data_IF_736464077554
#
_entry.id   IF_736464077554
#
_cell.length_a   1.000
_cell.length_b   1.000
_cell.length_c   1.000
_cell.angle_alpha   90.00
_cell.angle_beta   90.00
_cell.angle_gamma   90.00
#
_symmetry.space_group_name_H-M   'P 1'
#
loop_
_entity.id
_entity.type
_entity.pdbx_description
1 polymer ?
#
# COMPACT_ATOMS: atom_id res chain seq x y z
N UNK A 1 -20.68 45.19 66.59
CA UNK A 1 -20.46 43.64 65.79
C UNK A 1 -21.31 43.56 64.71
N UNK A 2 -22.26 44.77 64.25
CA UNK A 2 -24.06 44.30 63.14
C UNK A 2 -22.83 44.48 62.31
N UNK A 3 -22.15 45.28 61.42
CA UNK A 3 -21.42 45.62 60.07
C UNK A 3 -21.01 44.60 59.42
N UNK A 4 -20.36 43.23 59.96
CA UNK A 4 -19.94 42.29 59.41
C UNK A 4 -20.86 41.02 59.29
N UNK A 5 -21.95 41.13 59.69
CA UNK A 5 -23.19 40.22 59.34
C UNK A 5 -23.56 40.70 58.40
N UNK A 6 -24.13 41.86 57.64
CA UNK A 6 -24.56 42.15 56.70
C UNK A 6 -23.81 42.19 55.31
N UNK A 7 -22.24 42.17 55.48
CA UNK A 7 -21.19 41.68 54.26
C UNK A 7 -21.01 40.48 54.00
N UNK A 8 -21.49 39.27 55.21
CA UNK A 8 -21.22 37.80 54.96
C UNK A 8 -22.45 37.11 54.47
N UNK A 9 -23.76 37.88 54.95
CA UNK A 9 -25.37 37.69 54.19
C UNK A 9 -25.38 38.72 52.32
N UNK A 10 -24.60 39.21 52.29
CA UNK A 10 -24.64 39.89 51.31
C UNK A 10 -23.81 38.54 49.84
N UNK A 11 -22.74 38.24 50.50
CA UNK A 11 -21.53 37.36 49.51
C UNK A 11 -22.55 35.75 49.80
N UNK A 12 -22.86 35.18 50.61
CA UNK A 12 -24.00 33.84 50.27
C UNK A 12 -25.18 34.65 49.73
N UNK A 13 -25.78 35.38 49.38
CA UNK A 13 -26.77 35.50 48.16
C UNK A 13 -25.88 35.71 46.79
N UNK A 14 -24.78 36.17 46.94
CA UNK A 14 -23.95 35.93 45.32
C UNK A 14 -23.65 34.71 45.10
N UNK A 15 -23.65 34.16 45.66
CA UNK A 15 -23.39 32.44 45.75
C UNK A 15 -24.42 31.71 44.78
N UNK A 16 -25.87 32.19 45.05
CA UNK A 16 -27.30 31.53 44.85
C UNK A 16 -27.15 31.70 43.26
N UNK A 17 -26.19 31.33 42.49
CA UNK A 17 -26.33 31.71 41.04
C UNK A 17 -27.59 30.69 40.84
N UNK A 18 -28.54 31.35 40.27
CA UNK A 18 -29.52 30.52 39.55
C UNK A 18 -29.34 29.85 38.50
N UNK A 19 -29.38 28.33 38.62
CA UNK A 19 -29.23 27.25 37.66
C UNK A 19 -30.21 27.67 36.64
N UNK A 20 -30.09 28.56 35.91
CA UNK A 20 -31.87 28.30 34.86
C UNK A 20 -31.60 26.90 33.68
N UNK A 21 -32.64 26.07 34.49
CA UNK A 21 -32.98 25.02 33.76
C UNK A 21 -33.03 25.76 32.11
N UNK A 22 -32.85 25.59 30.95
CA UNK A 22 -33.55 25.69 29.82
C UNK A 22 -34.54 24.94 29.85
N UNK A 23 -35.56 25.54 29.42
CA UNK A 23 -36.82 24.66 28.70
C UNK A 23 -35.92 23.61 27.40
N UNK A 24 -36.32 22.74 27.92
CA UNK A 24 -36.13 21.60 26.68
C UNK A 24 -37.72 20.84 26.44
N UNK A 25 -37.73 20.68 25.30
CA UNK A 25 -38.47 19.97 24.03
C UNK A 25 -38.46 18.77 23.85
N UNK A 26 -39.22 17.72 23.79
CA UNK A 26 -39.05 16.82 22.96
C UNK A 26 -39.32 16.11 21.51
N UNK A 27 -38.63 16.01 20.86
CA UNK A 27 -38.62 16.24 19.39
C UNK A 27 -38.90 14.89 18.73
N UNK A 28 -39.92 13.98 18.48
CA UNK A 28 -39.59 12.66 17.86
C UNK A 28 -39.98 12.50 16.01
N UNK A 29 -40.01 11.65 15.70
CA UNK A 29 -39.88 11.62 13.91
C UNK A 29 -39.65 10.18 13.75
N UNK A 30 -39.70 10.09 12.13
CA UNK A 30 -39.71 9.21 11.17
C UNK A 30 -38.59 9.14 9.92
N UNK A 31 -37.91 8.37 9.68
CA UNK A 31 -36.88 8.82 8.52
C UNK A 31 -37.18 7.76 7.79
N UNK A 32 -37.11 8.25 6.41
CA UNK A 32 -37.63 7.03 5.15
C UNK A 32 -36.70 7.62 3.87
N UNK A 33 -36.39 6.57 2.93
CA UNK A 33 -35.64 6.73 1.91
C UNK A 33 -36.25 6.90 0.85
N UNK A 34 -35.59 7.68 -0.30
CA UNK A 34 -36.85 7.92 -1.88
C UNK A 34 -37.90 7.16 -1.69
N UNK A 35 -37.87 5.90 -1.57
CA UNK A 35 -38.45 4.53 -2.13
C UNK A 35 -39.59 4.10 -1.15
N UNK A 36 -39.30 5.09 0.09
CA UNK A 36 -40.38 4.77 1.24
C UNK A 36 -39.93 3.72 2.32
N UNK A 37 -39.04 3.38 2.30
CA UNK A 37 -38.48 2.31 3.14
C UNK A 37 -37.74 2.89 4.54
N UNK A 38 -37.82 2.60 5.58
CA UNK A 38 -37.15 3.21 6.88
C UNK A 38 -35.58 3.03 6.73
N UNK A 39 -35.24 4.24 7.78
CA UNK A 39 -33.81 3.92 7.25
C UNK A 39 -33.28 4.06 8.70
N UNK A 40 -32.86 2.63 9.32
CA UNK A 40 -32.40 2.13 10.49
C UNK A 40 -30.76 2.70 11.11
N UNK A 41 -30.40 3.15 12.42
CA UNK A 41 -29.30 3.75 12.55
C UNK A 41 -28.96 5.45 11.72
N UNK A 42 -29.74 5.74 11.30
CA UNK A 42 -29.64 7.26 11.34
C UNK A 42 -29.00 7.86 12.38
N UNK A 43 -27.67 9.14 12.27
CA UNK A 43 -27.59 9.83 12.85
C UNK A 43 -28.63 11.30 13.21
N UNK A 44 -28.97 11.57 14.35
CA UNK A 44 -30.11 12.65 14.63
C UNK A 44 -29.12 13.64 15.24
N UNK A 45 -28.80 14.81 15.35
CA UNK A 45 -28.06 15.73 16.24
C UNK A 45 -28.37 17.37 15.99
N UNK A 46 -28.53 17.92 17.04
CA UNK A 46 -28.66 19.39 17.16
C UNK A 46 -27.78 19.72 16.78
N UNK A 47 -27.67 20.86 15.78
CA UNK A 47 -26.28 21.45 14.82
C UNK A 47 -25.82 22.51 15.70
N UNK A 48 -24.41 22.09 15.79
CA UNK A 48 -23.18 22.94 16.69
C UNK A 48 -23.05 22.62 18.01
N UNK A 49 -23.90 21.00 18.64
CA UNK A 49 -23.97 20.27 19.48
C UNK A 49 -23.21 18.89 19.43
N UNK A 50 -23.16 18.37 20.79
CA UNK A 50 -22.85 17.20 20.87
C UNK A 50 -24.68 15.89 21.29
N UNK A 51 -25.49 17.06 21.18
CA UNK A 51 -26.22 16.38 21.53
C UNK A 51 -27.48 15.78 20.34
N UNK A 52 -27.50 14.12 20.11
CA UNK A 52 -27.98 13.94 19.60
C UNK A 52 -28.50 12.22 19.79
N UNK A 53 -29.27 11.50 18.62
CA UNK A 53 -29.92 10.51 18.86
C UNK A 53 -29.53 9.65 17.44
N UNK A 54 -30.23 8.50 17.73
CA UNK A 54 -30.31 7.33 16.28
C UNK A 54 -31.45 6.96 16.09
N UNK A 55 -31.61 7.04 14.71
CA UNK A 55 -33.61 5.78 14.96
C UNK A 55 -33.40 4.47 14.89
N UNK A 56 -34.47 3.85 15.35
CA UNK A 56 -34.36 2.27 15.48
C UNK A 56 -34.90 1.86 14.69
N UNK A 57 -35.24 0.70 14.24
CA UNK A 57 -35.35 -0.28 13.25
C UNK A 57 -36.35 0.09 12.68
N UNK A 58 -37.46 0.51 13.04
CA UNK A 58 -38.35 0.85 12.10
C UNK A 58 -38.41 2.61 11.73
N UNK A 59 -36.96 3.19 11.84
CA UNK A 59 -36.86 4.49 11.34
C UNK A 59 -37.13 5.45 12.43
N UNK A 60 -37.47 5.30 13.74
CA UNK A 60 -38.22 6.57 14.26
C UNK A 60 -37.24 6.42 15.26
N UNK A 61 -37.34 8.26 15.47
CA UNK A 61 -36.34 8.41 16.42
C UNK A 61 -36.73 9.52 17.62
N UNK A 62 -36.17 9.38 18.89
CA UNK A 62 -36.70 10.87 19.86
C UNK A 62 -35.18 11.32 20.58
N UNK A 63 -35.37 12.77 20.42
CA UNK A 63 -34.56 13.58 20.86
C UNK A 63 -35.00 14.67 21.62
N UNK A 64 -34.51 15.21 22.89
CA UNK A 64 -34.79 16.46 23.22
C UNK A 64 -33.73 17.39 23.02
N UNK A 65 -34.34 18.39 22.69
CA UNK A 65 -33.44 19.69 22.62
C UNK A 65 -34.19 20.94 22.81
N UNK A 66 -33.12 22.11 23.07
CA UNK A 66 -33.53 23.33 23.35
C UNK A 66 -34.77 23.95 22.66
N UNK A 67 -36.07 24.39 23.70
CA UNK A 67 -36.56 25.27 23.49
C UNK A 67 -36.37 26.69 22.68
N UNK A 68 -35.17 26.81 22.01
CA UNK A 68 -34.89 27.98 21.47
C UNK A 68 -35.26 27.81 20.11
N UNK A 69 -35.90 28.88 19.34
CA UNK A 69 -36.78 28.73 18.21
C UNK A 69 -36.13 28.85 17.29
N UNK A 70 -34.44 28.84 16.97
CA UNK A 70 -33.32 28.53 16.08
C UNK A 70 -32.56 27.35 16.42
N UNK A 71 -33.16 26.33 16.85
CA UNK A 71 -32.50 25.02 16.77
C UNK A 71 -32.69 24.44 15.23
N UNK A 72 -31.94 23.87 15.15
CA UNK A 72 -31.57 23.21 14.01
C UNK A 72 -30.97 21.73 13.88
N UNK A 73 -31.98 20.43 13.30
CA UNK A 73 -31.41 19.39 13.53
C UNK A 73 -30.98 19.19 12.21
N UNK A 74 -29.99 18.03 12.11
CA UNK A 74 -29.00 17.35 11.24
C UNK A 74 -29.54 15.78 11.50
N UNK A 75 -29.35 15.53 9.89
CA UNK A 75 -29.96 14.25 9.98
C UNK A 75 -29.20 13.52 8.79
N UNK A 76 -28.49 12.35 9.05
CA UNK A 76 -27.36 11.98 8.18
C UNK A 76 -27.27 10.40 8.57
N UNK A 77 -27.10 9.74 7.45
CA UNK A 77 -26.59 8.59 7.01
C UNK A 77 -26.07 8.29 5.85
N UNK A 78 -25.38 7.33 6.05
CA UNK A 78 -24.32 6.20 5.69
C UNK A 78 -25.24 6.23 3.98
N UNK A 79 -24.57 6.90 2.75
CA UNK A 79 -24.93 6.46 1.12
C UNK A 79 -26.29 7.81 1.06
N UNK A 80 -26.39 8.72 2.11
CA UNK A 80 -27.31 9.64 2.24
C UNK A 80 -27.01 10.82 2.03
N UNK A 81 -27.34 11.84 1.68
CA UNK A 81 -27.04 13.91 1.50
C UNK A 81 -27.69 13.62 3.01
N UNK A 82 -26.51 14.82 3.55
CA UNK A 82 -27.20 15.55 5.13
C UNK A 82 -28.13 16.42 4.88
N UNK A 83 -29.50 16.64 5.48
CA UNK A 83 -30.21 17.06 5.93
C UNK A 83 -30.32 18.21 6.81
N UNK A 84 -30.57 19.56 6.61
CA UNK A 84 -30.66 20.22 7.76
C UNK A 84 -32.21 20.72 8.24
N UNK A 85 -32.93 20.68 9.04
CA UNK A 85 -34.17 20.94 9.70
C UNK A 85 -34.19 22.34 10.56
N UNK A 86 -34.96 22.79 10.95
CA UNK A 86 -34.86 24.16 11.59
C UNK A 86 -36.51 23.39 12.20
N UNK A 87 -36.04 23.27 13.58
CA UNK A 87 -37.55 22.30 14.32
C UNK A 87 -38.52 23.50 14.33
N UNK A 88 -38.49 24.96 14.68
CA UNK A 88 -39.19 25.97 15.01
C UNK A 88 -40.48 25.51 16.41
N UNK A 89 -41.22 25.37 16.17
CA UNK A 89 -42.41 25.18 17.15
C UNK A 89 -42.99 23.67 17.15
N UNK A 90 -42.45 22.75 15.99
CA UNK A 90 -43.06 21.59 15.69
C UNK A 90 -42.23 20.62 16.48
N UNK A 91 -43.06 19.59 16.68
CA UNK A 91 -42.39 18.53 18.05
C UNK A 91 -42.11 17.07 17.09
N UNK A 92 -43.18 16.88 15.86
CA UNK A 92 -43.49 15.35 14.93
C UNK A 92 -42.55 15.70 13.45
N UNK A 93 -42.05 14.99 13.14
CA UNK A 93 -41.23 14.84 11.45
C UNK A 93 -41.19 14.17 10.83
N UNK A 94 -41.58 14.38 9.72
CA UNK A 94 -41.23 13.13 8.83
C UNK A 94 -40.21 13.37 7.88
N UNK A 95 -39.25 13.11 7.83
CA UNK A 95 -38.00 12.98 6.99
C UNK A 95 -37.64 12.13 6.07
N UNK A 96 -37.49 12.40 4.87
CA UNK A 96 -36.86 11.93 3.57
C UNK A 96 -35.55 12.27 3.38
N UNK A 97 -34.81 11.48 3.66
CA UNK A 97 -33.57 11.77 2.93
C UNK A 97 -32.83 11.38 1.72
N UNK A 98 -32.71 12.39 1.05
CA UNK A 98 -32.02 11.97 -0.50
C UNK A 98 -30.73 11.18 -0.79
N UNK A 99 -30.83 10.03 -1.46
CA UNK A 99 -29.43 9.14 -1.74
C UNK A 99 -28.44 10.07 -2.40
N UNK A 100 -27.47 9.93 -1.77
CA UNK A 100 -26.12 10.52 -2.19
C UNK A 100 -25.17 9.84 -3.33
N UNK A 101 -25.78 9.48 -4.36
CA UNK A 101 -25.70 8.88 -5.78
C UNK A 101 -24.27 9.93 -6.03
N UNK A 102 -23.26 10.88 -5.46
CA UNK A 102 -21.84 11.48 -5.71
C UNK A 102 -20.96 10.34 -4.75
N UNK A 103 -21.26 9.33 -4.19
CA UNK A 103 -20.68 8.54 -3.57
C UNK A 103 -19.66 7.80 -3.86
N UNK A 104 -19.36 7.72 -5.15
CA UNK A 104 -18.78 6.65 -6.12
C UNK A 104 -17.65 7.44 -7.02
N UNK A 105 -17.43 8.73 -6.75
CA UNK A 105 -16.25 9.77 -7.56
C UNK A 105 -15.13 9.92 -7.03
N UNK A 106 -14.14 8.71 -7.40
CA UNK A 106 -12.54 8.65 -7.35
C UNK A 106 -12.10 10.45 -7.91
N UNK A 107 -11.98 10.60 -6.52
CA UNK A 107 -11.36 12.25 -6.91
C UNK A 107 -9.56 12.49 -7.26
N UNK A 108 -9.42 12.16 -8.65
CA UNK A 108 -8.08 12.54 -8.76
C UNK A 108 -7.75 14.44 -8.52
N UNK A 109 -6.66 14.13 -7.58
CA UNK A 109 -5.80 15.60 -7.22
C UNK A 109 -4.90 15.79 -8.82
N UNK A 110 -5.30 16.25 -9.51
CA UNK A 110 -4.50 16.73 -10.82
C UNK A 110 -4.21 18.27 -10.42
N UNK A 111 -2.89 19.09 -10.27
CA UNK A 111 -2.88 20.43 -9.71
C UNK A 111 -3.22 21.44 -10.59
N UNK A 112 -4.56 21.24 -10.79
CA UNK A 112 -5.68 22.56 -10.85
C UNK A 112 -7.41 22.89 -10.36
N UNK A 113 -6.99 22.67 -9.04
CA UNK A 113 -8.66 22.20 -8.62
C UNK A 113 -8.75 21.07 -8.48
N UNK A 114 -9.93 20.65 -7.64
CA UNK A 114 -10.73 19.47 -7.70
C UNK A 114 -11.46 19.20 -8.98
N UNK A 115 -11.33 18.60 -9.92
CA UNK A 115 -12.44 18.63 -11.33
C UNK A 115 -12.86 17.09 -11.59
N UNK A 116 -14.33 16.74 -11.77
CA UNK A 116 -14.82 15.60 -11.89
C UNK A 116 -14.56 14.87 -12.88
N UNK A 117 -13.97 13.50 -12.91
CA UNK A 117 -13.73 12.45 -13.94
C UNK A 117 -14.36 12.69 -15.32
N UNK A 118 -15.28 13.25 -15.71
CA UNK A 118 -16.36 13.58 -16.32
C UNK A 118 -15.70 14.87 -17.04
N UNK A 119 -14.97 15.87 -16.80
CA UNK A 119 -15.05 17.04 -17.25
C UNK A 119 -13.19 17.15 -17.71
N UNK A 120 -12.48 16.35 -17.92
CA UNK A 120 -10.72 15.77 -18.27
C UNK A 120 -11.59 15.05 -19.53
N UNK A 121 -10.88 15.87 -20.37
CA UNK A 121 -11.35 15.59 -22.09
C UNK A 121 -9.79 14.71 -22.36
N UNK A 122 -8.86 13.81 -21.25
CA UNK A 122 -7.67 13.44 -21.40
C UNK A 122 -7.45 12.06 -21.54
N UNK A 123 -7.22 11.11 -21.01
CA UNK A 123 -7.14 9.65 -21.08
C UNK A 123 -5.98 9.91 -19.42
N UNK A 124 -6.87 9.91 -18.62
CA UNK A 124 -6.53 9.65 -17.11
C UNK A 124 -7.10 8.51 -16.48
N UNK A 125 -6.34 7.38 -16.16
CA UNK A 125 -6.74 6.61 -15.63
C UNK A 125 -6.36 6.34 -13.83
N UNK A 126 -7.10 6.26 -13.14
CA UNK A 126 -6.95 6.05 -11.78
C UNK A 126 -6.74 4.33 -11.67
N UNK A 127 -6.00 4.20 -10.19
CA UNK A 127 -5.98 2.58 -10.01
C UNK A 127 -5.84 2.58 -8.55
N UNK A 128 -6.98 1.45 -8.26
CA UNK A 128 -7.57 1.61 -7.11
C UNK A 128 -6.37 1.04 -6.06
N UNK A 129 -6.00 1.71 -5.33
CA UNK A 129 -5.50 1.25 -3.63
C UNK A 129 -5.54 -0.37 -3.42
N UNK A 130 -6.44 -1.11 -3.43
CA UNK A 130 -7.12 -2.35 -3.34
C UNK A 130 -6.18 -3.29 -4.26
N UNK A 131 -5.82 -2.99 -5.33
CA UNK A 131 -4.59 -3.44 -6.52
C UNK A 131 -3.67 -4.04 -5.60
N UNK A 132 -3.05 -3.12 -5.11
CA UNK A 132 -1.72 -2.95 -3.99
C UNK A 132 -1.91 -3.49 -2.94
N UNK A 133 -2.98 -3.86 -2.37
CA UNK A 133 -3.10 -4.46 -0.90
C UNK A 133 -3.26 -5.86 -0.78
N UNK A 134 -4.33 -6.00 -2.44
CA UNK A 134 -4.82 -8.11 -2.67
C UNK A 134 -3.24 -8.82 -3.04
N UNK A 135 -2.34 -8.43 -3.16
CA UNK A 135 -1.18 -9.15 -3.48
C UNK A 135 0.02 -8.41 -2.59
N UNK A 136 0.92 -9.37 -1.70
CA UNK A 136 2.02 -9.18 -0.89
C UNK A 136 2.98 -8.50 -2.14
N UNK A 137 3.02 -7.42 -2.33
CA UNK A 137 3.98 -6.53 -3.37
C UNK A 137 5.17 -5.89 -2.53
N UNK A 138 6.04 -6.10 -2.52
CA UNK A 138 7.21 -5.52 -2.17
C UNK A 138 7.48 -4.09 -2.84
N UNK A 139 6.93 -3.73 -3.90
CA UNK A 139 7.26 -3.02 -4.78
C UNK A 139 6.17 -2.08 -5.47
N UNK A 140 5.77 -1.62 -5.61
CA UNK A 140 4.68 -0.60 -6.20
C UNK A 140 4.40 -0.37 -7.60
N UNK A 141 5.37 -0.48 -8.54
CA UNK A 141 5.52 -1.21 -9.99
C UNK A 141 5.23 -2.21 -9.92
N UNK A 142 5.52 -3.28 -9.98
CA UNK A 142 5.19 -4.53 -9.62
C UNK A 142 3.31 -4.38 -9.56
N UNK A 143 2.89 -4.06 -8.78
CA UNK A 143 1.58 -4.04 -8.15
C UNK A 143 0.88 -3.18 -9.42
N UNK A 144 1.37 -2.05 -10.20
CA UNK A 144 1.11 -1.59 -11.45
C UNK A 144 1.08 -2.80 -12.63
N UNK A 145 1.27 -3.35 -12.43
CA UNK A 145 1.68 -4.21 -13.41
C UNK A 145 0.30 -4.90 -13.78
N UNK A 146 -0.43 -4.56 -14.95
CA UNK A 146 -1.45 -5.28 -15.71
C UNK A 146 -2.98 -4.37 -15.06
N UNK A 147 -2.58 -3.58 -14.09
CA UNK A 147 -3.91 -2.53 -13.20
C UNK A 147 -4.04 -2.02 -14.15
N UNK A 148 -3.46 -0.61 -15.06
CA UNK A 148 -3.61 -0.08 -16.21
C UNK A 148 -3.43 -0.12 -17.50
N UNK A 149 -4.43 -0.14 -18.33
CA UNK A 149 -4.41 -0.48 -19.79
C UNK A 149 -3.05 0.70 -20.62
N UNK A 150 -2.40 0.31 -21.34
CA UNK A 150 -0.90 0.69 -21.81
C UNK A 150 0.19 0.67 -20.85
N UNK A 151 -0.12 0.22 -19.53
CA UNK A 151 1.07 0.28 -18.93
C UNK A 151 2.02 -1.10 -18.65
N UNK A 152 2.68 -0.90 -19.41
CA UNK A 152 4.02 -2.33 -19.86
C UNK A 152 5.16 -1.66 -18.99
N UNK A 153 5.36 -2.88 -17.65
CA UNK A 153 6.26 -2.76 -16.67
C UNK A 153 7.45 -4.45 -16.62
N UNK A 154 8.46 -4.05 -16.97
CA UNK A 154 9.38 -4.57 -17.31
C UNK A 154 10.61 -4.96 -16.26
N UNK A 155 10.49 -5.88 -15.07
CA UNK A 155 11.55 -5.99 -14.83
C UNK A 155 13.09 -7.09 -15.05
N UNK A 156 13.92 -5.99 -15.41
CA UNK A 156 15.10 -6.93 -16.27
C UNK A 156 15.28 -8.19 -15.51
N UNK A 157 15.32 -8.25 -14.04
CA UNK A 157 15.96 -9.59 -13.01
C UNK A 157 14.53 -9.67 -11.96
N UNK A 158 14.66 -10.81 -11.29
CA UNK A 158 14.23 -11.42 -10.18
C UNK A 158 14.65 -10.67 -8.73
N UNK A 159 15.62 -9.88 -9.37
CA UNK A 159 15.98 -9.78 -8.24
C UNK A 159 15.20 -8.56 -7.30
N UNK A 160 15.02 -8.24 -5.84
CA UNK A 160 14.54 -7.65 -5.50
C UNK A 160 15.15 -6.08 -5.36
N UNK A 161 14.86 -5.16 -5.01
CA UNK A 161 15.04 -3.76 -4.81
C UNK A 161 16.13 -3.24 -6.38
N UNK A 162 15.67 -3.94 -7.94
CA UNK A 162 16.18 -3.51 -9.17
C UNK A 162 15.07 -2.70 -9.43
N UNK A 163 14.84 -1.48 -10.08
CA UNK A 163 14.11 -0.45 -10.49
C UNK A 163 13.67 -1.31 -11.83
N UNK A 164 12.24 -1.58 -12.19
CA UNK A 164 11.82 -1.98 -13.18
C UNK A 164 11.49 -0.70 -14.58
N UNK A 165 11.77 -0.97 -14.94
CA UNK A 165 11.49 -0.05 -16.69
C UNK A 165 9.73 0.17 -16.67
N UNK A 166 9.26 1.35 -16.97
CA UNK A 166 8.49 1.32 -17.06
C UNK A 166 7.67 2.11 -18.21
N UNK A 167 6.83 2.11 -19.12
CA UNK A 167 6.37 2.48 -20.53
C UNK A 167 5.02 2.52 -20.72
N UNK A 168 4.42 3.38 -21.32
CA UNK A 168 3.52 4.02 -21.33
C UNK A 168 2.84 3.77 -23.06
N UNK A 169 1.85 3.38 -23.42
CA UNK A 169 1.60 2.89 -24.77
C UNK A 169 2.74 2.32 -25.48
N UNK A 170 3.64 1.40 -25.20
CA UNK A 170 4.60 1.39 -25.81
C UNK A 170 5.55 2.26 -26.68
N UNK A 171 5.62 3.48 -25.69
CA UNK A 171 6.62 4.49 -26.03
C UNK A 171 7.92 3.90 -25.95
N UNK A 172 8.88 4.03 -27.45
CA UNK A 172 10.04 3.75 -27.76
C UNK A 172 10.91 4.94 -28.27
N UNK A 173 11.63 5.73 -27.14
CA UNK A 173 12.39 6.50 -27.52
C UNK A 173 14.03 6.36 -28.00
N UNK A 174 14.47 7.03 -29.05
CA UNK A 174 15.56 6.56 -29.21
C UNK A 174 16.94 7.46 -28.91
N UNK A 175 16.34 8.36 -28.15
CA UNK A 175 17.64 9.00 -27.44
C UNK A 175 17.53 8.54 -25.69
N UNK A 176 18.98 7.54 -25.47
CA UNK A 176 19.66 8.12 -23.83
C UNK A 176 19.76 6.46 -23.94
N UNK A 177 20.94 5.93 -24.13
CA UNK A 177 22.18 5.06 -23.67
C UNK A 177 21.52 4.55 -22.08
N UNK A 178 21.07 4.04 -22.07
CA UNK A 178 20.34 3.24 -20.65
C UNK A 178 19.27 3.33 -19.69
N UNK A 179 18.44 4.20 -20.84
CA UNK A 179 17.28 4.54 -20.33
C UNK A 179 16.30 5.52 -21.24
N UNK A 180 15.68 4.78 -21.96
CA UNK A 180 14.66 5.34 -23.13
C UNK A 180 13.46 5.30 -22.51
N UNK A 181 12.48 6.42 -23.05
CA UNK A 181 11.23 6.89 -22.71
C UNK A 181 10.16 5.98 -21.57
N UNK A 182 10.90 6.89 -20.62
CA UNK A 182 9.87 6.01 -19.32
C UNK A 182 9.36 7.40 -18.90
N UNK A 183 8.16 7.56 -18.16
CA UNK A 183 6.86 8.49 -17.65
C UNK A 183 7.64 9.08 -16.84
N UNK A 184 7.40 10.22 -16.37
CA UNK A 184 7.78 11.07 -14.91
C UNK A 184 7.03 10.28 -14.19
N UNK A 185 7.50 10.51 -13.12
CA UNK A 185 6.70 9.78 -11.64
C UNK A 185 6.96 10.81 -10.51
N UNK A 186 5.47 11.22 -10.08
CA UNK A 186 5.32 12.13 -9.45
C UNK A 186 5.17 12.03 -7.99
N UNK A 187 5.38 12.20 -6.62
CA UNK A 187 4.49 11.93 -5.30
C UNK A 187 4.30 12.98 -4.61
N UNK A 188 3.09 13.47 -4.42
CA UNK A 188 2.88 14.87 -4.14
C UNK A 188 2.80 15.75 -5.00
N UNK A 189 3.52 16.05 -6.34
CA UNK A 189 3.81 17.14 -6.89
C UNK A 189 5.49 16.85 -6.66
N UNK A 190 6.20 16.06 -6.39
CA UNK A 190 7.56 16.02 -6.42
C UNK A 190 7.94 14.67 -7.15
N UNK A 191 8.86 15.51 -8.16
CA UNK A 191 9.67 13.99 -8.36
C UNK A 191 10.74 13.16 -8.21
N UNK A 192 10.67 11.98 -8.44
CA UNK A 192 11.06 10.85 -7.87
C UNK A 192 12.05 9.98 -8.46
N UNK A 193 13.09 9.09 -8.35
CA UNK A 193 13.70 8.78 -9.39
C UNK A 193 13.19 7.44 -10.04
N UNK A 194 12.25 6.57 -8.55
CA UNK A 194 12.01 4.82 -8.56
C UNK A 194 10.40 5.28 -7.67
N UNK A 195 10.10 4.37 -8.42
CA UNK A 195 8.34 3.97 -7.53
C UNK A 195 8.89 3.03 -6.36
N UNK A 196 10.27 2.14 -6.20
CA UNK A 196 10.48 1.87 -5.31
C UNK A 196 10.89 2.08 -3.76
N UNK A 197 10.95 3.61 -3.97
CA UNK A 197 11.32 4.31 -2.76
C UNK A 197 9.78 4.76 -1.56
N UNK A 198 9.02 4.25 -2.37
CA UNK A 198 7.36 4.70 -1.71
C UNK A 198 7.43 3.53 -1.26
N UNK A 199 6.90 3.37 -0.17
CA UNK A 199 5.69 2.31 0.44
C UNK A 199 4.17 2.33 0.02
N UNK A 200 4.05 1.21 -0.58
CA UNK A 200 2.56 0.77 -0.71
C UNK A 200 1.28 1.79 -0.29
N UNK A 201 1.76 0.87 1.58
CA UNK A 201 0.83 1.21 2.72
C UNK A 201 0.74 3.04 2.53
N UNK A 202 1.45 3.81 2.10
CA UNK A 202 1.21 5.09 1.90
C UNK A 202 0.39 6.06 0.90
N UNK A 203 0.21 5.40 -0.35
CA UNK A 203 -0.52 5.54 -1.26
C UNK A 203 -1.80 5.31 -0.96
N UNK A 204 -2.13 6.84 -1.09
CA UNK A 204 -4.15 6.95 -1.02
C UNK A 204 -4.36 7.02 -2.47
N UNK A 205 -3.81 7.25 -3.47
CA UNK A 205 -4.04 7.25 -5.00
C UNK A 205 -3.06 6.77 -6.29
N UNK A 206 -2.92 6.06 -7.30
CA UNK A 206 -2.58 6.34 -8.62
C UNK A 206 -2.84 7.09 -9.82
N UNK A 207 -2.79 7.88 -10.66
CA UNK A 207 -3.05 8.41 -11.57
C UNK A 207 -2.42 8.55 -12.96
N UNK A 208 -2.58 7.89 -13.78
CA UNK A 208 -1.86 7.70 -14.94
C UNK A 208 -2.77 8.37 -16.00
N UNK A 209 -1.43 9.66 -16.18
CA UNK A 209 -1.87 10.10 -17.47
C UNK A 209 -1.35 10.05 -18.53
N UNK A 210 -1.50 9.70 -19.52
CA UNK A 210 -1.16 8.98 -21.01
C UNK A 210 -1.19 9.94 -21.47
N UNK A 211 -2.28 10.50 -22.22
CA UNK A 211 -2.26 11.97 -23.31
C UNK A 211 -1.54 13.02 -22.96
N UNK A 212 -0.91 13.60 -24.42
CA UNK A 212 -0.30 15.20 -24.71
C UNK A 212 -1.27 16.39 -23.57
N UNK A 213 -2.44 16.16 -23.99
CA UNK A 213 -3.14 17.36 -23.36
C UNK A 213 -3.53 17.21 -21.33
N UNK A 214 -2.78 15.70 -21.20
CA UNK A 214 -3.28 15.64 -19.81
C UNK A 214 -1.61 15.85 -18.93
N UNK A 215 -0.68 15.65 -20.17
CA UNK A 215 0.70 15.92 -19.71
C UNK A 215 1.45 17.33 -19.96
N UNK A 216 0.51 17.97 -21.03
CA UNK A 216 0.92 19.47 -21.34
C UNK A 216 1.30 19.75 -19.88
N UNK A 217 1.16 20.21 -19.23
CA UNK A 217 1.41 21.28 -17.48
C UNK A 217 2.84 20.55 -17.14
N UNK A 218 3.20 19.05 -17.13
CA UNK A 218 4.87 18.99 -16.97
C UNK A 218 5.30 19.04 -18.11
N UNK A 219 5.42 19.80 -19.23
CA UNK A 219 6.39 20.24 -20.12
C UNK A 219 7.11 18.91 -21.19
N UNK A 220 7.88 18.75 -21.47
CA UNK A 220 9.07 17.81 -22.14
C UNK A 220 9.45 16.81 -21.53
N UNK A 221 8.98 16.93 -20.44
CA UNK A 221 9.16 15.61 -19.42
C UNK A 221 8.17 14.87 -18.94
N UNK A 222 7.15 15.03 -19.69
CA UNK A 222 5.84 14.54 -19.38
C UNK A 222 5.48 14.07 -20.90
N UNK A 223 6.45 14.13 -22.05
CA UNK A 223 6.29 13.89 -23.25
C UNK A 223 5.62 11.95 -23.29
N UNK A 224 6.51 11.49 -22.22
CA UNK A 224 6.21 9.59 -22.27
C UNK A 224 5.17 9.33 -21.06
N UNK A 225 4.41 10.63 -20.87
CA UNK A 225 3.08 9.86 -19.70
C UNK A 225 3.74 10.55 -18.43
N UNK A 226 2.86 10.56 -17.50
CA UNK A 226 3.37 11.17 -15.89
C UNK A 226 2.35 9.89 -15.44
N UNK A 227 3.11 9.55 -13.92
CA UNK A 227 2.32 8.85 -13.24
C UNK A 227 2.47 9.96 -11.56
N UNK A 228 1.07 9.96 -11.51
CA UNK A 228 0.93 10.87 -10.21
C UNK A 228 0.55 10.02 -8.85
N UNK A 229 1.20 10.04 -8.05
CA UNK A 229 0.66 9.37 -6.71
C UNK A 229 0.82 10.32 -5.28
N UNK A 230 -0.78 9.77 -5.11
CA UNK A 230 -0.99 10.73 -3.60
C UNK A 230 -0.79 9.73 -2.55
N UNK A 231 0.10 10.62 -1.60
CA UNK A 231 -0.19 9.79 -0.43
C UNK A 231 -1.22 10.09 0.76
N UNK A 232 -1.50 9.12 1.61
CA UNK A 232 -2.51 9.21 2.66
C UNK A 232 -2.07 10.80 3.27
N UNK A 233 -3.59 11.27 3.70
CA UNK A 233 -3.77 12.64 4.68
C UNK A 233 -4.19 12.38 5.59
N UNK A 234 -3.81 12.97 6.78
CA UNK A 234 -4.88 13.15 7.62
C UNK A 234 -6.00 13.94 7.65
N UNK A 235 -7.30 13.53 8.04
CA UNK A 235 -8.65 14.09 7.71
C UNK A 235 -9.00 14.65 8.95
N UNK A 236 -9.43 15.99 8.67
CA UNK A 236 -9.61 16.45 9.92
C UNK A 236 -11.45 15.98 9.96
N UNK A 237 -11.96 16.03 11.50
CA UNK A 237 -13.19 15.40 11.62
C UNK A 237 -13.09 14.37 11.58
N UNK A 238 -11.95 13.07 11.55
CA UNK A 238 -12.16 11.73 12.26
C UNK A 238 -11.04 11.70 13.27
N UNK A 239 -11.66 10.65 13.84
CA UNK A 239 -10.49 9.65 14.97
C UNK A 239 -9.25 9.12 14.55
N UNK A 240 -8.34 9.56 14.97
CA UNK A 240 -6.85 9.05 14.73
C UNK A 240 -7.08 7.00 14.46
N UNK A 241 -6.79 6.57 13.68
CA UNK A 241 -6.86 5.21 13.33
C UNK A 241 -5.15 5.47 13.21
N UNK A 242 -4.87 4.18 14.16
CA UNK A 242 -3.38 3.55 14.24
C UNK A 242 -3.56 2.01 13.64
N UNK A 243 -2.89 1.81 13.20
CA UNK A 243 -2.83 0.51 12.21
C UNK A 243 -1.36 0.08 12.30
N UNK A 244 -0.80 -0.94 12.85
CA UNK A 244 0.58 -1.51 13.49
C UNK A 244 0.18 -2.88 12.85
N UNK A 245 1.30 -3.11 11.68
CA UNK A 245 1.94 -4.70 11.47
C UNK A 245 3.06 -5.22 11.33
N UNK A 246 3.21 -6.48 11.88
CA UNK A 246 4.45 -6.98 11.91
C UNK A 246 4.34 -8.18 11.14
N UNK A 247 5.69 -8.45 10.24
CA UNK A 247 5.95 -8.90 9.36
C UNK A 247 7.24 -10.31 10.14
N UNK A 248 7.60 -11.24 10.55
CA UNK A 248 8.74 -11.84 10.41
C UNK A 248 8.76 -13.11 9.10
N UNK A 249 9.71 -12.83 8.68
CA UNK A 249 10.21 -14.00 7.19
C UNK A 249 11.67 -14.43 7.30
N UNK A 250 11.75 -15.67 7.18
CA UNK A 250 13.34 -16.35 6.79
C UNK A 250 13.09 -16.95 5.36
N UNK A 251 13.96 -16.65 5.04
CA UNK A 251 14.25 -17.05 3.30
C UNK A 251 15.44 -18.24 3.26
N UNK A 252 14.99 -19.20 2.42
CA UNK A 252 16.53 -20.46 2.17
C UNK A 252 15.96 -20.92 1.12
N UNK A 253 17.34 -21.02 0.21
CA UNK A 253 17.45 -21.50 -0.71
C UNK A 253 16.26 -22.65 -1.45
N UNK A 254 15.43 -22.57 -2.13
CA UNK A 254 14.56 -23.78 -2.16
C UNK A 254 15.27 -24.96 -3.15
N UNK A 255 16.51 -24.89 -2.98
CA UNK A 255 17.17 -25.64 -4.20
C UNK A 255 18.66 -25.32 -4.31
N UNK A 256 19.51 -25.85 -3.11
CA UNK A 256 20.90 -25.78 -3.40
C UNK A 256 21.77 -26.96 -4.77
N UNK A 257 22.43 -26.40 -5.59
CA UNK A 257 22.92 -26.71 -6.41
C UNK A 257 23.95 -28.49 -5.59
N UNK A 258 23.71 -29.32 -5.88
CA UNK A 258 24.47 -30.42 -5.59
C UNK A 258 25.52 -30.69 -6.39
N UNK A 259 26.80 -30.26 -5.70
CA UNK A 259 28.32 -30.50 -6.01
C UNK A 259 28.03 -31.46 -6.15
N UNK A 260 28.71 -32.09 -7.57
CA UNK A 260 29.51 -33.86 -7.69
C UNK A 260 30.48 -33.76 -6.75
N UNK A 261 30.83 -34.95 -6.21
CA UNK A 261 31.77 -35.53 -5.66
C UNK A 261 32.96 -35.30 -6.16
N UNK A 262 34.20 -35.20 -5.72
CA UNK A 262 35.25 -34.83 -6.52
C UNK A 262 35.39 -36.44 -7.35
N UNK A 263 35.21 -37.40 -6.95
CA UNK A 263 35.74 -38.28 -7.88
C UNK A 263 34.81 -38.58 -9.31
N UNK A 264 33.57 -38.10 -8.78
CA UNK A 264 32.42 -38.18 -10.13
C UNK A 264 32.63 -37.17 -10.86
N UNK A 265 32.93 -35.81 -10.69
CA UNK A 265 33.46 -34.78 -11.14
C UNK A 265 34.34 -34.87 -11.77
N UNK A 266 35.63 -35.60 -11.42
CA UNK A 266 36.85 -35.97 -12.06
C UNK A 266 36.82 -37.03 -13.19
N UNK A 267 35.52 -37.68 -12.99
CA UNK A 267 35.69 -39.17 -13.67
C UNK A 267 34.57 -38.11 -14.93
N UNK A 268 33.69 -37.33 -14.94
CA UNK A 268 32.93 -36.71 -15.56
C UNK A 268 33.68 -35.54 -16.73
N UNK A 269 34.71 -34.87 -16.08
CA UNK A 269 35.82 -34.28 -16.74
C UNK A 269 36.68 -34.99 -17.92
N UNK A 270 37.34 -36.22 -17.14
CA UNK A 270 37.77 -37.09 -17.66
C UNK A 270 37.04 -37.65 -19.20
N UNK A 271 35.67 -38.04 -18.79
CA UNK A 271 35.15 -38.88 -19.97
C UNK A 271 34.68 -37.85 -20.83
N UNK A 272 34.42 -36.46 -20.52
CA UNK A 272 34.40 -35.69 -21.52
C UNK A 272 35.37 -34.90 -21.88
N UNK A 273 36.52 -35.44 -21.74
CA UNK A 273 37.88 -35.03 -22.77
C UNK A 273 38.09 -36.44 -23.53
N UNK A 274 37.91 -37.44 -22.94
CA UNK A 274 38.15 -38.51 -24.03
C UNK A 274 37.11 -38.86 -25.24
N UNK A 275 35.60 -38.30 -24.93
CA UNK A 275 34.81 -38.36 -26.14
C UNK A 275 35.10 -37.18 -27.37
N UNK A 276 36.58 -36.06 -26.80
CA UNK A 276 36.95 -35.61 -28.00
C UNK A 276 37.92 -36.20 -28.22
N UNK A 277 39.09 -36.63 -27.99
CA UNK A 277 40.15 -37.00 -27.80
C UNK A 277 40.30 -38.75 -27.58
N UNK A 278 39.93 -39.36 -28.10
CA UNK A 278 39.80 -40.85 -27.30
C UNK A 278 41.03 -41.23 -27.01
N UNK A 279 42.08 -40.97 -27.88
CA UNK A 279 43.93 -41.71 -27.20
C UNK A 279 44.33 -40.63 -26.13
N UNK A 280 43.43 -40.04 -25.55
CA UNK A 280 43.95 -39.27 -23.84
C UNK A 280 44.11 -39.97 -22.76
N UNK A 281 44.98 -40.48 -22.27
CA UNK A 281 45.51 -41.16 -20.94
C UNK A 281 45.27 -40.51 -19.99
N UNK A 282 45.39 -39.21 -19.54
CA UNK A 282 45.36 -38.39 -18.93
C UNK A 282 45.65 -36.62 -19.33
N UNK A 283 44.55 -36.08 -18.36
CA UNK A 283 44.59 -34.30 -18.95
C UNK A 283 45.13 -33.71 -17.39
N UNK A 284 45.78 -32.53 -17.94
CA UNK A 284 46.58 -31.95 -16.74
C UNK A 284 44.99 -30.74 -16.48
N UNK A 285 44.88 -30.71 -15.15
CA UNK A 285 44.20 -29.30 -14.63
C UNK A 285 45.70 -28.13 -13.67
N UNK A 286 45.26 -27.02 -13.54
CA UNK A 286 46.14 -26.15 -12.59
C UNK A 286 46.68 -27.26 -11.52
N UNK A 287 48.33 -27.68 -11.60
CA UNK A 287 49.11 -28.93 -10.15
C UNK A 287 48.26 -30.11 -10.40
N UNK A 288 47.44 -30.57 -11.11
CA UNK A 288 46.81 -31.56 -11.41
C UNK A 288 46.84 -32.72 -12.53
N UNK A 289 47.25 -33.68 -12.19
CA UNK A 289 47.08 -34.52 -13.75
C UNK A 289 45.81 -35.98 -13.08
N UNK A 290 45.04 -36.08 -14.30
CA UNK A 290 43.73 -36.72 -13.92
C UNK A 290 44.09 -38.00 -14.97
N UNK A 291 43.92 -39.00 -14.39
CA UNK A 291 44.02 -39.80 -15.12
C UNK A 291 42.85 -41.42 -14.24
N UNK A 292 42.89 -42.32 -15.08
CA UNK A 292 41.61 -43.34 -14.50
C UNK A 292 41.91 -43.96 -13.00
N UNK A 293 43.44 -43.73 -12.83
CA UNK A 293 44.02 -44.07 -11.81
C UNK A 293 43.97 -43.18 -10.63
N UNK A 294 43.98 -42.10 -10.48
CA UNK A 294 43.57 -41.01 -9.49
C UNK A 294 42.30 -40.99 -9.39
N UNK A 295 41.27 -41.09 -10.08
CA UNK A 295 39.53 -41.05 -10.21
C UNK A 295 39.50 -42.26 -9.44
N UNK A 296 40.05 -43.47 -9.26
CA UNK A 296 40.05 -44.58 -8.17
C UNK A 296 40.58 -44.41 -7.00
N UNK A 297 41.70 -43.70 -7.13
CA UNK A 297 42.25 -43.46 -5.77
C UNK A 297 40.97 -42.00 -4.93
N UNK A 298 40.81 -40.74 -5.69
CA UNK A 298 39.79 -40.14 -5.21
C UNK A 298 38.55 -41.26 -4.59
N UNK A 299 38.13 -41.81 -5.24
CA UNK A 299 36.86 -42.74 -5.00
C UNK A 299 37.07 -43.49 -3.80
N UNK A 300 38.57 -44.12 -3.35
CA UNK A 300 38.72 -45.07 -2.68
C UNK A 300 39.02 -44.16 -1.25
N UNK A 301 39.48 -43.03 -1.31
CA UNK A 301 39.91 -41.65 -0.04
C UNK A 301 38.37 -41.26 -0.02
N UNK A 302 37.67 -40.70 -0.88
CA UNK A 302 36.01 -40.15 -0.53
C UNK A 302 35.66 -41.37 0.04
N UNK A 303 35.60 -42.78 -0.03
CA UNK A 303 34.65 -43.96 0.94
C UNK A 303 35.80 -44.07 2.22
N UNK A 304 37.17 -44.17 2.25
CA UNK A 304 37.25 -44.23 3.27
C UNK A 304 37.00 -42.69 4.59
N UNK A 305 37.59 -41.50 3.93
CA UNK A 305 37.48 -40.56 4.83
C UNK A 305 36.29 -39.37 4.04
N UNK A 306 35.31 -39.62 3.71
CA UNK A 306 34.62 -38.80 3.08
C UNK A 306 33.35 -38.24 4.77
N UNK A 307 33.31 -37.18 4.42
CA UNK A 307 32.74 -36.17 6.00
C UNK A 307 33.17 -36.45 6.73
N UNK A 308 34.71 -36.95 7.37
CA UNK A 308 35.17 -36.54 8.24
C UNK A 308 36.29 -35.20 8.10
N UNK A 309 36.17 -34.34 9.43
CA UNK A 309 36.81 -33.22 9.89
C UNK A 309 38.63 -33.77 10.00
N UNK A 310 39.11 -33.60 9.17
CA UNK A 310 40.79 -34.26 8.95
C UNK A 310 41.69 -33.31 9.03
N UNK A 311 41.24 -32.00 9.47
CA UNK A 311 42.46 -30.51 9.56
C UNK A 311 43.14 -30.37 8.13
N UNK A 312 43.34 -28.97 8.17
CA UNK A 312 43.90 -28.82 6.84
C UNK A 312 45.84 -29.70 6.13
N UNK A 313 45.68 -29.62 7.48
CA UNK A 313 47.08 -30.63 6.78
C UNK A 313 47.21 -31.70 6.23
N UNK A 314 48.29 -32.06 4.85
CA UNK A 314 48.15 -32.99 3.96
C UNK A 314 48.65 -34.04 4.72
N UNK A 315 48.56 -35.37 4.29
CA UNK A 315 49.21 -36.91 5.08
C UNK A 315 49.73 -37.30 3.67
N UNK A 316 50.92 -37.73 3.65
CA UNK A 316 51.45 -38.41 3.04
C UNK A 316 50.98 -40.24 2.89
N UNK A 317 50.02 -40.91 2.10
CA UNK A 317 49.68 -42.39 2.34
C UNK A 317 47.91 -42.03 2.66
N UNK A 318 47.83 -40.62 3.05
CA UNK A 318 46.12 -40.64 3.14
C UNK A 318 45.73 -39.67 1.72
N UNK A 319 46.31 -38.82 1.97
CA UNK A 319 45.95 -37.64 0.80
C UNK A 319 46.87 -37.42 -0.11
N UNK A 320 47.85 -37.80 -0.40
CA UNK A 320 48.78 -37.99 -1.71
C UNK A 320 49.71 -39.09 -1.06
N UNK A 321 50.32 -39.18 -2.70
CA UNK A 321 51.57 -40.50 -2.53
C UNK A 321 52.50 -39.74 -3.48
N UNK A 322 53.83 -40.18 -3.25
CA UNK A 322 54.45 -39.90 -4.13
C UNK A 322 54.96 -41.03 -5.35
N UNK A 323 55.10 -41.31 -6.17
CA UNK A 323 55.10 -42.23 -7.34
C UNK A 323 56.66 -41.65 -8.30
N UNK A 324 57.40 -42.45 -8.55
CA UNK A 324 58.42 -42.50 -9.44
C UNK A 324 59.47 -41.02 -9.05
N UNK A 325 59.39 -40.86 -7.87
CA UNK A 325 60.45 -40.05 -6.98
C UNK A 325 60.05 -38.51 -7.75
N UNK A 326 59.14 -38.37 -8.19
CA UNK A 326 58.53 -36.37 -8.18
C UNK A 326 57.29 -36.79 -7.94
#
# INVERSE_FOLDING_TARGET
>A
MEKRFQKSFLFLALLCSIQVWGQTKTVTGEIYDPEGVPIPGAGIYVKNTSNGTISDFDGKFSLQVPESGNTVLVFSSLGFLQQEITVGNKTNFTITLQTNVEGLDEVVVVGYGSQKKRNVTGAVTGVDTEVLTSRPITDVARGLQGATPGLTITSPSGQIGENPTIKLRGSVGTLGTGGGAQPLILVDNVEIPSLQSINPEDIEEISVLKDAASTSIYGSRGAWGVILITTKKGRKNRAPSVNYSNNFSWATPTVTPKVAPAADGAEMAFAAVNRRIPSLKSFGVVGMRIDQLAIEKMRDWEAQYGGQDLGMEMVEGRDYEIRDGN
#
